data_IF_262243203280
#
_entry.id   IF_262243203280
#
_cell.length_a   1.000
_cell.length_b   1.000
_cell.length_c   1.000
_cell.angle_alpha   90.00
_cell.angle_beta   90.00
_cell.angle_gamma   90.00
#
_symmetry.space_group_name_H-M   'P 1'
#
loop_
_entity.id
_entity.type
_entity.pdbx_description
1 polymer ?
#
# COMPACT_ATOMS: atom_id res chain seq x y z
N UNK A 1 -17.97 7.75 5.17
CA UNK A 1 -17.37 6.42 5.15
C UNK A 1 -16.41 6.11 4.01
N UNK A 2 -15.29 5.82 4.50
CA UNK A 2 -13.95 5.31 4.07
C UNK A 2 -14.76 4.26 2.66
N UNK A 3 -14.48 4.57 1.49
CA UNK A 3 -14.78 4.38 0.25
C UNK A 3 -13.53 3.08 -0.07
N UNK A 4 -12.53 3.27 0.08
CA UNK A 4 -11.86 2.21 0.28
C UNK A 4 -11.67 1.61 1.60
N UNK A 5 -10.84 -0.30 1.55
CA UNK A 5 -10.25 -0.65 2.50
C UNK A 5 -8.96 0.01 3.15
N UNK A 6 -8.95 0.68 4.38
CA UNK A 6 -7.26 1.02 4.72
C UNK A 6 -7.32 0.26 6.07
N UNK A 7 -5.78 0.22 5.59
CA UNK A 7 -4.53 -0.82 6.39
C UNK A 7 -4.21 -0.03 8.11
N UNK A 8 -4.08 -0.60 8.62
CA UNK A 8 -3.26 0.10 9.97
C UNK A 8 -1.60 0.86 8.98
N UNK A 9 -1.69 2.31 10.39
CA UNK A 9 -0.29 2.60 10.01
C UNK A 9 0.66 2.04 10.36
N UNK A 10 2.13 1.95 9.72
CA UNK A 10 2.87 0.77 10.20
C UNK A 10 3.61 1.43 11.74
N UNK A 11 3.42 2.97 11.39
CA UNK A 11 4.03 3.54 12.92
C UNK A 11 3.03 3.46 13.75
N UNK A 12 1.92 3.06 13.67
CA UNK A 12 1.23 2.97 14.88
C UNK A 12 1.64 2.13 15.64
N UNK A 13 1.55 2.59 17.25
CA UNK A 13 1.96 1.66 18.34
C UNK A 13 1.00 0.86 18.93
N UNK A 14 1.27 -0.97 18.82
CA UNK A 14 0.60 -1.98 19.57
C UNK A 14 1.23 -2.38 20.63
N UNK A 15 0.84 -3.24 21.31
CA UNK A 15 1.08 -3.69 22.57
C UNK A 15 2.51 -4.39 22.31
N UNK A 16 2.40 -5.47 21.05
CA UNK A 16 3.74 -6.47 20.79
C UNK A 16 3.33 -6.55 18.96
N UNK A 17 4.14 -6.27 18.22
CA UNK A 17 5.17 -5.32 18.31
C UNK A 17 5.04 -3.90 18.54
N UNK A 18 5.50 -3.30 19.41
CA UNK A 18 5.60 -1.77 19.64
C UNK A 18 5.35 -0.68 18.78
N UNK A 19 6.16 -1.01 17.37
CA UNK A 19 5.92 -0.30 15.94
C UNK A 19 6.45 -1.53 15.15
N UNK A 20 5.50 -1.59 14.34
CA UNK A 20 6.20 -1.60 12.94
C UNK A 20 6.80 -1.94 12.15
N UNK A 21 6.83 -0.22 11.84
CA UNK A 21 7.98 0.27 11.13
C UNK A 21 9.45 0.35 11.78
N UNK A 22 9.59 -0.14 13.15
CA UNK A 22 10.74 -0.21 13.81
C UNK A 22 11.63 -1.25 13.25
N UNK A 23 11.03 -2.06 12.46
CA UNK A 23 11.48 -3.51 12.27
C UNK A 23 11.69 -3.57 10.55
N UNK A 24 11.77 -2.08 9.83
CA UNK A 24 12.06 -1.84 8.97
C UNK A 24 13.36 -1.06 8.69
N UNK A 25 14.64 -1.91 8.17
CA UNK A 25 15.29 -1.25 8.24
C UNK A 25 15.59 0.15 6.74
N UNK A 26 16.51 0.89 7.39
CA UNK A 26 16.35 2.24 6.44
C UNK A 26 16.95 2.01 5.03
N UNK A 27 17.23 1.06 4.58
CA UNK A 27 17.71 0.82 3.39
C UNK A 27 16.67 -0.37 3.14
N UNK A 28 15.34 -0.49 3.79
CA UNK A 28 14.94 -1.50 2.71
C UNK A 28 14.12 -1.07 1.44
N UNK A 29 14.01 -1.49 0.33
CA UNK A 29 13.28 -1.19 -0.55
C UNK A 29 11.62 -0.67 -0.50
N UNK A 30 11.29 -0.91 0.58
CA UNK A 30 9.73 -0.67 0.59
C UNK A 30 9.46 0.95 1.33
N UNK A 31 10.86 1.30 1.48
CA UNK A 31 10.37 3.42 2.15
C UNK A 31 10.69 3.90 0.07
N UNK A 32 11.26 3.59 -0.43
CA UNK A 32 10.80 3.62 -1.94
C UNK A 32 9.95 3.36 -2.71
N UNK A 33 9.18 2.12 -2.20
CA UNK A 33 8.15 1.46 -3.11
C UNK A 33 7.08 2.52 -2.40
N UNK A 34 7.19 2.67 -1.30
CA UNK A 34 6.09 3.96 -0.85
C UNK A 34 5.75 5.06 -1.03
N UNK A 35 7.36 5.90 -1.32
CA UNK A 35 7.48 6.95 -1.40
C UNK A 35 7.45 7.74 -3.22
N UNK A 36 7.49 6.66 -4.01
CA UNK A 36 7.46 6.15 -5.48
C UNK A 36 6.05 6.18 -5.66
N UNK A 37 4.90 5.34 -5.40
CA UNK A 37 3.87 4.77 -5.28
C UNK A 37 2.76 5.91 -4.66
N UNK A 38 3.44 6.55 -3.53
CA UNK A 38 1.83 7.62 -3.04
C UNK A 38 2.26 8.24 -3.68
N UNK A 39 3.44 8.69 -4.58
CA UNK A 39 3.44 10.49 -5.39
C UNK A 39 2.55 9.76 -6.81
N UNK A 40 2.02 8.48 -6.65
CA UNK A 40 1.69 8.26 -8.80
C UNK A 40 0.34 8.58 -8.27
N UNK A 41 -0.42 9.65 -9.44
CA UNK A 41 -1.75 9.75 -9.83
C UNK A 41 -2.56 8.81 -10.65
N UNK A 42 -2.31 7.19 -9.92
CA UNK A 42 -3.20 6.13 -10.20
C UNK A 42 -4.68 6.62 -11.38
N UNK A 43 -4.85 7.43 -11.09
CA UNK A 43 -6.47 7.66 -11.75
C UNK A 43 -5.89 8.16 -13.06
N UNK A 44 -4.94 9.49 -13.11
CA UNK A 44 -4.49 10.03 -14.42
C UNK A 44 -3.64 8.84 -15.19
N UNK A 45 -2.77 7.57 -14.74
CA UNK A 45 -2.34 6.37 -15.19
C UNK A 45 -3.36 5.57 -15.53
N UNK A 46 -4.58 5.55 -15.44
CA UNK A 46 -5.55 5.04 -15.93
C UNK A 46 -5.96 3.69 -14.95
N UNK A 47 -5.78 3.58 -14.40
CA UNK A 47 -6.06 2.47 -13.36
C UNK A 47 -7.87 2.51 -12.97
N UNK A 48 -8.24 1.78 -13.96
CA UNK A 48 -9.63 1.50 -13.93
C UNK A 48 -10.48 1.57 -12.20
N UNK A 49 -9.32 0.90 -11.43
CA UNK A 49 -9.99 1.06 -9.61
C UNK A 49 -9.63 1.89 -8.90
N UNK A 50 -9.19 3.28 -9.43
CA UNK A 50 -8.84 4.16 -8.87
C UNK A 50 -10.29 5.41 -8.02
N UNK A 51 -11.11 5.05 -9.27
CA UNK A 51 -12.27 5.53 -8.25
C UNK A 51 -12.63 4.50 -7.73
N UNK A 52 -14.02 4.96 -5.95
CA UNK A 52 -14.06 3.77 -5.23
C UNK A 52 -16.07 3.47 -5.84
N UNK A 53 -16.49 2.57 -5.79
CA UNK A 53 -17.60 2.01 -6.23
C UNK A 53 -18.60 2.58 -5.75
N UNK A 54 -19.42 3.04 -5.57
CA UNK A 54 -20.81 3.72 -5.04
C UNK A 54 -21.22 3.10 -4.30
N UNK A 55 -21.01 1.48 -4.38
CA UNK A 55 -22.24 0.58 -3.32
C UNK A 55 -21.28 -0.74 -3.02
N UNK A 56 -21.91 -1.57 -2.34
CA UNK A 56 -21.10 -2.58 -2.11
C UNK A 56 -20.19 -2.72 -1.33
N UNK A 57 -19.34 -3.82 -0.96
CA UNK A 57 -18.06 -3.74 -0.13
C UNK A 57 -17.14 -2.75 -0.64
N UNK A 58 -16.24 -2.18 -0.10
CA UNK A 58 -15.19 -1.30 -0.15
C UNK A 58 -14.01 -2.48 -1.01
N UNK A 59 -13.27 -2.14 -1.93
CA UNK A 59 -12.38 -2.38 -2.92
C UNK A 59 -10.95 -1.94 -1.64
N UNK A 60 -9.80 -2.48 -1.76
CA UNK A 60 -8.57 -2.28 -1.52
C UNK A 60 -7.78 -0.78 -2.30
N UNK A 61 -7.52 -0.01 -2.47
CA UNK A 61 -6.91 1.11 -3.15
C UNK A 61 -6.07 0.39 -3.92
N UNK A 62 -5.94 0.84 -5.34
CA UNK A 62 -4.63 0.22 -6.52
C UNK A 62 -3.68 0.18 -5.95
N UNK A 63 -3.02 1.35 -5.34
CA UNK A 63 -1.73 1.62 -4.85
C UNK A 63 -1.27 0.92 -3.77
N UNK A 64 -2.32 0.05 -3.01
CA UNK A 64 -1.89 -1.27 -2.44
C UNK A 64 -1.44 -2.10 -2.68
N UNK A 65 -2.08 -3.03 -4.32
CA UNK A 65 -1.79 -4.02 -4.92
C UNK A 65 -0.74 -3.49 -5.65
N UNK A 66 -0.26 -2.34 -6.28
CA UNK A 66 0.83 -2.15 -6.90
C UNK A 66 1.90 -1.75 -6.10
N UNK A 67 2.32 -1.43 -4.81
CA UNK A 67 2.80 -1.44 -3.95
C UNK A 67 3.24 -2.71 -3.65
N UNK A 68 2.47 -4.03 -3.36
CA UNK A 68 2.48 -5.47 -3.07
C UNK A 68 3.51 -5.82 -4.32
N UNK A 69 2.72 -5.78 -5.81
CA UNK A 69 3.50 -6.47 -6.86
C UNK A 69 5.11 -5.58 -7.37
N UNK A 70 5.14 -4.50 -6.63
CA UNK A 70 6.33 -4.25 -6.98
C UNK A 70 7.63 -4.88 -6.12
N UNK A 71 7.04 -4.73 -4.86
CA UNK A 71 7.78 -5.31 -3.85
C UNK A 71 7.94 -7.06 -4.67
N UNK A 72 7.31 -7.86 -4.83
CA UNK A 72 7.30 -9.03 -5.04
C UNK A 72 8.02 -9.00 -6.11
N UNK A 73 7.90 -8.31 -7.38
CA UNK A 73 9.21 -8.55 -8.55
C UNK A 73 10.33 -8.15 -8.17
N UNK A 74 10.81 -6.72 -7.28
CA UNK A 74 12.01 -7.14 -6.67
C UNK A 74 12.71 -7.75 -5.71
N UNK A 75 12.12 -8.56 -5.23
CA UNK A 75 12.55 -9.81 -4.10
C UNK A 75 12.49 -11.07 -4.98
N UNK A 76 11.79 -11.00 -6.47
CA UNK A 76 11.98 -11.89 -7.03
C UNK A 76 10.88 -13.32 -6.33
N UNK A 77 10.38 -13.23 -6.15
CA UNK A 77 8.62 -13.52 -5.48
C UNK A 77 7.33 -14.22 -6.49
N UNK A 78 7.65 -14.78 -7.03
CA UNK A 78 6.64 -15.75 -8.15
C UNK A 78 5.08 -15.15 -6.82
N UNK A 79 4.24 -14.59 -8.38
CA UNK A 79 3.05 -14.03 -7.99
C UNK A 79 1.92 -15.65 -8.84
#
# INVERSE_FOLDING_TARGET
>A
MKRFIEGEDRQQVTLLPECLDDFIGEDNPVRVIDAFVDELDLHKLGFKGAAPASTGRPAYHPSVLLKIYIYGYLNHIQS
#
